data_IF_832861978319
#
_entry.id   IF_832861978319
#
_cell.length_a   1.000
_cell.length_b   1.000
_cell.length_c   1.000
_cell.angle_alpha   90.00
_cell.angle_beta   90.00
_cell.angle_gamma   90.00
#
_symmetry.space_group_name_H-M   'P 1'
#
loop_
_entity.id
_entity.type
_entity.pdbx_description
1 polymer ?
#
# COMPACT_ATOMS: atom_id res chain seq x y z
N UNK A 1 -50.98 16.01 24.90
CA UNK A 1 -49.48 15.52 25.26
C UNK A 1 -48.86 15.60 23.83
N UNK A 2 -47.61 16.53 24.04
CA UNK A 2 -46.83 17.11 22.29
C UNK A 2 -45.71 15.98 22.58
N UNK A 3 -45.64 15.67 21.19
CA UNK A 3 -44.52 14.49 20.84
C UNK A 3 -43.64 15.80 20.96
N UNK A 4 -42.14 15.24 21.84
CA UNK A 4 -41.11 15.87 21.16
C UNK A 4 -40.87 15.34 19.98
N UNK A 5 -40.65 16.40 19.13
CA UNK A 5 -39.80 16.36 17.90
C UNK A 5 -38.27 16.21 17.85
N UNK A 6 -37.69 14.62 18.04
CA UNK A 6 -36.20 14.78 18.19
C UNK A 6 -36.27 15.65 17.33
N UNK A 7 -35.21 16.57 17.13
CA UNK A 7 -33.99 16.69 16.14
C UNK A 7 -33.63 15.84 15.73
N UNK A 8 -33.57 15.03 14.52
CA UNK A 8 -33.48 13.79 13.73
C UNK A 8 -31.89 14.25 13.69
N UNK A 9 -30.77 13.91 14.01
CA UNK A 9 -29.38 14.37 13.25
C UNK A 9 -29.32 13.98 12.17
N UNK A 10 -28.94 14.90 10.85
CA UNK A 10 -28.68 14.51 9.81
C UNK A 10 -27.73 13.40 9.45
N UNK A 11 -27.22 12.51 10.37
CA UNK A 11 -26.36 11.43 10.39
C UNK A 11 -27.08 10.75 11.69
N UNK A 12 -27.16 9.10 11.01
CA UNK A 12 -27.39 8.01 11.96
C UNK A 12 -26.74 8.04 13.40
N UNK A 13 -26.87 7.66 14.14
CA UNK A 13 -26.08 7.35 15.03
C UNK A 13 -25.41 5.88 14.97
N UNK A 14 -23.70 5.77 15.56
CA UNK A 14 -23.06 4.88 15.41
C UNK A 14 -23.72 3.42 15.66
N UNK A 15 -23.70 2.28 15.49
CA UNK A 15 -24.04 1.05 15.57
C UNK A 15 -23.83 0.61 17.19
N UNK A 16 -24.99 0.35 17.89
CA UNK A 16 -25.30 0.28 19.64
C UNK A 16 -24.07 -0.76 19.81
N UNK A 17 -23.27 -1.44 19.32
CA UNK A 17 -21.56 -2.57 19.32
C UNK A 17 -20.71 -1.58 20.13
N UNK A 18 -21.32 -0.01 19.57
CA UNK A 18 -19.72 0.80 20.04
C UNK A 18 -18.98 0.52 21.94
N UNK A 19 -20.85 0.57 22.37
CA UNK A 19 -20.72 0.67 23.70
C UNK A 19 -19.93 -0.39 24.35
N UNK A 20 -19.83 -1.54 24.00
CA UNK A 20 -19.72 -2.67 24.52
C UNK A 20 -17.52 -2.84 24.66
N UNK A 21 -17.28 -1.79 23.86
CA UNK A 21 -15.95 -1.42 23.44
C UNK A 21 -15.18 -0.57 24.50
N UNK A 22 -15.24 -1.40 25.63
CA UNK A 22 -14.61 -0.90 27.58
C UNK A 22 -13.07 -1.45 27.35
N UNK A 23 -12.58 -1.14 28.34
CA UNK A 23 -10.93 -1.84 28.67
C UNK A 23 -11.12 -2.41 29.39
N UNK A 24 -12.30 -3.21 30.45
CA UNK A 24 -12.99 -4.20 31.09
C UNK A 24 -13.08 -5.38 30.34
N UNK A 25 -14.20 -5.04 28.99
CA UNK A 25 -14.47 -6.10 28.30
C UNK A 25 -13.70 -6.41 27.03
N UNK A 26 -12.29 -6.02 27.13
CA UNK A 26 -11.15 -6.13 26.21
C UNK A 26 -10.25 -6.69 27.33
N UNK A 27 -9.87 -6.73 28.22
CA UNK A 27 -9.26 -7.46 29.23
C UNK A 27 -9.61 -9.09 29.46
N UNK A 28 -11.04 -9.00 29.31
CA UNK A 28 -11.46 -9.80 29.57
C UNK A 28 -11.67 -10.90 28.67
N UNK A 29 -11.85 -10.42 27.16
CA UNK A 29 -11.75 -10.96 26.15
C UNK A 29 -10.25 -11.42 25.90
N UNK A 30 -8.98 -10.94 26.26
CA UNK A 30 -7.84 -10.95 26.74
C UNK A 30 -7.59 -12.70 27.26
N UNK A 31 -7.85 -12.20 28.19
CA UNK A 31 -7.99 -13.44 29.90
C UNK A 31 -8.68 -14.84 29.04
N UNK A 32 -9.49 -14.89 28.28
CA UNK A 32 -10.44 -15.43 27.37
C UNK A 32 -9.67 -16.57 26.74
N UNK A 33 -8.94 -15.35 25.47
CA UNK A 33 -7.88 -15.68 24.36
C UNK A 33 -6.82 -16.66 25.10
N UNK A 34 -6.61 -16.40 26.42
CA UNK A 34 -5.36 -17.32 26.95
C UNK A 34 -5.46 -18.57 27.52
N UNK A 35 -6.79 -18.45 28.12
CA UNK A 35 -7.07 -19.21 28.72
C UNK A 35 -7.44 -20.73 27.66
N UNK A 36 -8.21 -20.07 26.28
CA UNK A 36 -8.41 -21.33 25.68
C UNK A 36 -7.10 -22.09 24.80
N UNK A 37 -6.39 -20.73 24.86
CA UNK A 37 -4.88 -21.27 24.27
C UNK A 37 -4.33 -22.19 24.86
N UNK A 38 -4.06 -21.93 27.14
CA UNK A 38 -3.69 -23.00 27.63
C UNK A 38 -4.49 -24.05 27.59
N UNK A 39 -5.80 -24.71 27.50
CA UNK A 39 -6.60 -25.37 26.96
C UNK A 39 -6.19 -26.55 25.78
N UNK A 40 -5.55 -25.75 24.46
CA UNK A 40 -5.08 -26.33 23.24
C UNK A 40 -4.27 -26.67 23.17
N UNK A 41 -3.05 -26.28 24.24
CA UNK A 41 -1.79 -27.08 24.49
C UNK A 41 -1.68 -28.27 24.80
N UNK A 42 -2.53 -28.86 25.29
CA UNK A 42 -2.44 -30.11 25.48
C UNK A 42 -3.04 -31.67 24.26
N UNK A 43 -3.29 -31.47 22.96
CA UNK A 43 -2.70 -31.70 21.82
C UNK A 43 -2.70 -31.56 21.10
N UNK A 44 -1.27 -31.70 19.87
CA UNK A 44 -1.07 -31.89 18.64
C UNK A 44 -0.84 -30.95 17.90
N UNK A 45 0.85 -30.98 17.57
CA UNK A 45 1.50 -30.31 16.86
C UNK A 45 0.45 -29.67 15.18
N UNK A 46 -0.39 -28.76 14.39
CA UNK A 46 -0.02 -28.91 13.62
C UNK A 46 -0.23 -27.10 13.23
N UNK A 47 0.68 -26.36 12.57
CA UNK A 47 1.12 -24.72 12.34
C UNK A 47 0.21 -24.55 11.58
N UNK A 48 -1.02 -24.66 11.62
CA UNK A 48 -1.82 -23.52 11.17
C UNK A 48 -2.63 -22.33 12.02
N UNK A 49 -2.27 -22.32 12.96
CA UNK A 49 -2.72 -21.96 14.14
C UNK A 49 -2.80 -20.25 13.78
N UNK A 50 -3.86 -19.98 13.01
CA UNK A 50 -4.30 -18.12 12.75
C UNK A 50 -5.47 -18.00 12.83
N UNK A 51 -6.15 -17.79 14.23
CA UNK A 51 -7.66 -16.92 14.28
C UNK A 51 -8.58 -19.16 14.38
N UNK A 52 -8.35 -19.95 15.68
CA UNK A 52 -9.12 -20.41 16.26
C UNK A 52 -9.76 -19.30 17.30
N UNK A 53 -10.72 -18.73 16.44
CA UNK A 53 -11.39 -17.33 17.46
C UNK A 53 -12.08 -18.53 18.45
N UNK A 54 -12.55 -18.29 20.00
CA UNK A 54 -13.19 -18.64 20.70
C UNK A 54 -14.34 -18.65 20.41
N UNK A 55 -15.11 -19.90 20.21
CA UNK A 55 -16.22 -20.29 19.62
C UNK A 55 -17.65 -18.96 19.96
N UNK A 56 -18.39 -18.46 19.00
CA UNK A 56 -18.68 -16.95 19.17
C UNK A 56 -20.21 -17.13 20.23
N UNK A 57 -20.73 -18.10 20.01
CA UNK A 57 -22.13 -18.84 20.58
C UNK A 57 -21.75 -18.77 22.36
N UNK A 58 -20.54 -19.57 22.66
CA UNK A 58 -20.20 -19.52 24.14
C UNK A 58 -20.25 -18.30 24.86
N UNK A 59 -19.76 -17.38 24.42
CA UNK A 59 -19.15 -16.23 24.73
C UNK A 59 -20.42 -15.14 25.71
N UNK A 60 -20.44 -14.30 26.46
CA UNK A 60 -21.38 -13.57 26.84
C UNK A 60 -21.83 -12.72 25.73
N UNK A 61 -23.17 -12.17 25.87
CA UNK A 61 -23.83 -11.24 24.02
C UNK A 61 -22.62 -9.57 24.39
N UNK A 62 -22.53 -9.09 25.52
CA UNK A 62 -21.29 -8.28 25.51
C UNK A 62 -19.59 -8.17 24.82
N UNK A 63 -19.31 -9.77 25.03
CA UNK A 63 -17.87 -9.81 24.49
C UNK A 63 -17.56 -10.51 22.91
N UNK A 64 -19.29 -10.72 22.57
CA UNK A 64 -18.85 -10.99 20.54
C UNK A 64 -19.38 -10.53 20.00
N UNK A 65 -19.54 -8.73 20.57
CA UNK A 65 -19.35 -7.63 19.57
C UNK A 65 -17.76 -7.56 19.53
N UNK A 66 -17.08 -7.79 20.11
CA UNK A 66 -15.59 -7.46 20.08
C UNK A 66 -14.56 -8.41 19.44
N UNK A 67 -15.40 -9.37 18.51
CA UNK A 67 -14.97 -10.30 17.20
C UNK A 67 -15.54 -10.11 16.26
N UNK A 68 -14.60 -9.33 15.01
CA UNK A 68 -15.25 -9.41 14.06
C UNK A 68 -16.02 -10.36 14.03
N UNK A 69 -17.14 -10.31 12.83
CA UNK A 69 -18.06 -11.73 12.00
C UNK A 69 -17.36 -11.91 11.21
N UNK A 70 -17.40 -13.07 10.96
CA UNK A 70 -16.76 -14.15 9.79
C UNK A 70 -17.43 -13.20 8.56
N UNK A 71 -16.73 -13.33 7.52
CA UNK A 71 -17.01 -13.15 6.24
C UNK A 71 -18.39 -13.72 5.54
N UNK A 72 -19.16 -12.91 4.92
CA UNK A 72 -20.27 -13.01 4.30
C UNK A 72 -19.65 -13.69 3.53
N UNK A 73 -20.95 -15.42 3.28
CA UNK A 73 -20.52 -16.33 2.38
C UNK A 73 -21.51 -16.04 1.17
N UNK A 74 -21.96 -14.87 1.20
CA UNK A 74 -22.99 -14.82 0.46
C UNK A 74 -22.36 -13.90 -0.67
N UNK A 75 -22.44 -13.67 -1.87
CA UNK A 75 -21.73 -12.98 -2.98
C UNK A 75 -22.38 -12.06 -3.68
N UNK A 76 -23.46 -12.02 -3.13
CA UNK A 76 -24.62 -10.75 -3.55
C UNK A 76 -24.35 -9.72 -2.08
N UNK A 77 -23.84 -8.52 -2.02
CA UNK A 77 -23.95 -7.38 -0.95
C UNK A 77 -24.49 -6.28 -1.91
N UNK A 78 -25.45 -5.38 -1.15
CA UNK A 78 -25.88 -3.74 -1.25
C UNK A 78 -24.80 -2.66 -0.74
N UNK A 79 -24.48 -2.19 -1.74
CA UNK A 79 -23.41 -1.07 -1.14
C UNK A 79 -23.87 0.08 -1.80
N UNK A 80 -24.38 1.04 -1.17
CA UNK A 80 -24.65 2.02 -1.46
C UNK A 80 -26.06 1.75 -2.00
N UNK A 81 -27.03 1.14 -1.77
CA UNK A 81 -28.22 0.88 -2.55
C UNK A 81 -28.23 -0.06 -3.64
N UNK A 82 -26.75 -0.40 -4.36
CA UNK A 82 -27.14 -0.91 -5.40
C UNK A 82 -26.39 -2.55 -4.86
N UNK A 83 -26.87 -3.54 -5.78
CA UNK A 83 -27.00 -4.91 -5.53
C UNK A 83 -25.73 -5.28 -6.34
N UNK A 84 -24.34 -5.52 -5.75
CA UNK A 84 -23.39 -5.87 -6.17
C UNK A 84 -23.24 -7.29 -5.98
N UNK A 85 -22.97 -8.57 -6.93
CA UNK A 85 -22.70 -9.67 -7.03
C UNK A 85 -21.07 -9.59 -7.34
N UNK A 86 -20.44 -10.40 -6.64
CA UNK A 86 -18.94 -10.51 -6.40
C UNK A 86 -18.59 -11.43 -7.52
N UNK A 87 -19.62 -12.18 -8.45
CA UNK A 87 -19.12 -13.92 -9.06
C UNK A 87 -19.88 -13.17 -10.27
N UNK A 88 -20.63 -12.06 -10.35
CA UNK A 88 -21.28 -11.90 -11.59
C UNK A 88 -19.97 -11.66 -12.54
N UNK A 89 -20.07 -12.12 -13.76
CA UNK A 89 -19.39 -11.51 -15.61
C UNK A 89 -19.68 -10.10 -15.40
N UNK A 90 -18.54 -9.45 -16.31
CA UNK A 90 -18.86 -8.01 -16.30
C UNK A 90 -20.04 -8.37 -17.41
N UNK A 91 -20.61 -6.72 -17.00
CA UNK A 91 -21.92 -6.85 -18.20
C UNK A 91 -21.35 -6.37 -19.33
N UNK A 92 -22.03 -7.69 -20.40
CA UNK A 92 -22.02 -7.26 -22.07
C UNK A 92 -22.51 -6.44 -22.50
N UNK A 93 -22.07 -6.22 -23.75
CA UNK A 93 -22.53 -5.04 -24.16
C UNK A 93 -24.07 -5.85 -25.05
N UNK A 94 -23.97 -7.13 -25.46
CA UNK A 94 -25.48 -7.64 -25.92
C UNK A 94 -26.51 -7.93 -24.42
N UNK A 95 -25.71 -8.04 -23.59
CA UNK A 95 -27.18 -7.82 -22.43
C UNK A 95 -27.58 -6.53 -22.05
N UNK A 96 -26.39 -5.31 -22.54
CA UNK A 96 -27.30 -3.76 -22.22
C UNK A 96 -28.29 -4.01 -24.36
N UNK A 97 -28.22 -4.37 -24.53
CA UNK A 97 -29.14 -4.27 -26.25
C UNK A 97 -28.07 -3.39 -26.87
N UNK A 98 -26.84 -3.31 -26.48
CA UNK A 98 -25.99 -2.68 -27.60
C UNK A 98 -25.33 -3.40 -29.07
N UNK A 99 -25.20 -2.81 -29.99
CA UNK A 99 -24.09 -3.48 -30.89
C UNK A 99 -22.97 -3.68 -30.73
N UNK A 100 -22.24 -4.50 -30.93
CA UNK A 100 -20.63 -4.49 -31.28
C UNK A 100 -20.27 -3.93 -32.22
N UNK A 101 -19.39 -3.23 -31.99
CA UNK A 101 -19.26 -2.80 -33.26
C UNK A 101 -17.23 -2.89 -33.51
N UNK A 102 -16.94 -3.89 -32.78
CA UNK A 102 -15.52 -4.66 -32.89
C UNK A 102 -16.03 -6.17 -33.37
N UNK A 103 -14.68 -6.83 -33.89
CA UNK A 103 -14.80 -8.06 -33.70
C UNK A 103 -14.37 -8.61 -32.24
N UNK A 104 -15.09 -10.03 -32.12
CA UNK A 104 -15.24 -11.01 -31.08
C UNK A 104 -13.55 -11.37 -31.01
N UNK A 105 -12.78 -11.13 -31.74
CA UNK A 105 -11.34 -11.63 -32.05
C UNK A 105 -10.42 -11.64 -30.21
N UNK A 106 -9.95 -12.62 -29.42
CA UNK A 106 -9.13 -12.21 -28.60
C UNK A 106 -8.10 -11.64 -28.76
N UNK A 107 -7.62 -11.17 -30.08
CA UNK A 107 -6.38 -10.27 -30.71
C UNK A 107 -6.86 -8.67 -29.85
N UNK A 108 -8.14 -8.45 -29.95
CA UNK A 108 -8.74 -7.24 -29.44
C UNK A 108 -8.44 -6.55 -28.27
N UNK A 109 -8.31 -7.95 -26.92
CA UNK A 109 -7.94 -8.08 -26.30
C UNK A 109 -6.16 -7.69 -25.62
N UNK A 110 -5.50 -7.92 -26.40
CA UNK A 110 -4.44 -7.91 -26.49
C UNK A 110 -3.65 -6.67 -27.02
N UNK A 111 -4.43 -5.90 -27.98
CA UNK A 111 -4.09 -4.69 -28.10
C UNK A 111 -5.73 -3.76 -28.71
N UNK A 112 -6.50 -3.38 -28.33
CA UNK A 112 -7.33 -2.37 -28.33
C UNK A 112 -7.34 -1.58 -29.14
N UNK A 113 -5.72 -0.80 -29.20
CA UNK A 113 -5.27 0.71 -29.79
C UNK A 113 -6.34 1.15 -31.55
N UNK A 114 -6.12 -0.01 -32.10
CA UNK A 114 -6.51 0.32 -33.56
C UNK A 114 -7.90 0.56 -33.58
N UNK A 115 -8.40 -0.54 -32.78
CA UNK A 115 -10.17 -0.47 -32.99
C UNK A 115 -10.67 0.90 -32.22
N UNK A 116 -9.84 1.20 -31.02
CA UNK A 116 -10.22 2.33 -30.29
C UNK A 116 -10.03 3.80 -30.96
N UNK A 117 -9.07 3.56 -31.81
CA UNK A 117 -8.70 4.57 -32.76
C UNK A 117 -9.76 4.94 -34.27
N UNK A 118 -10.14 3.56 -34.05
CA UNK A 118 -11.25 3.50 -35.39
C UNK A 118 -12.46 4.21 -34.81
N UNK A 119 -13.00 3.72 -33.59
CA UNK A 119 -14.02 4.01 -32.68
C UNK A 119 -13.91 5.81 -32.63
N UNK A 120 -13.66 6.13 -31.95
CA UNK A 120 -12.92 7.50 -32.10
C UNK A 120 -12.68 8.18 -33.31
N UNK A 121 -12.53 8.07 -34.47
CA UNK A 121 -12.75 8.38 -35.83
C UNK A 121 -14.24 8.16 -35.84
N UNK A 122 -14.80 7.15 -36.01
CA UNK A 122 -16.34 7.28 -36.21
C UNK A 122 -16.99 8.10 -35.59
N UNK A 123 -16.61 8.10 -33.83
CA UNK A 123 -17.34 8.83 -33.16
C UNK A 123 -17.25 10.73 -33.57
N UNK A 124 -15.93 10.55 -34.04
CA UNK A 124 -15.70 12.40 -34.52
C UNK A 124 -17.00 12.60 -36.00
N UNK A 125 -16.59 11.81 -36.64
CA UNK A 125 -17.46 11.38 -37.94
C UNK A 125 -18.91 11.91 -37.99
N UNK A 126 -19.71 10.43 -36.62
CA UNK A 126 -20.79 10.71 -36.34
C UNK A 126 -21.57 12.16 -35.58
N UNK A 127 -20.43 12.86 -34.99
CA UNK A 127 -20.50 14.09 -34.31
C UNK A 127 -20.70 15.30 -35.47
N UNK A 128 -19.71 15.36 -36.36
CA UNK A 128 -19.99 15.98 -37.27
C UNK A 128 -20.99 16.17 -38.25
N UNK A 129 -21.41 14.34 -38.64
CA UNK A 129 -22.66 14.45 -38.72
C UNK A 129 -24.22 14.89 -38.12
N UNK A 130 -24.18 14.98 -36.62
CA UNK A 130 -25.01 15.60 -36.20
C UNK A 130 -24.94 16.81 -36.19
N UNK A 131 -23.85 17.80 -36.19
CA UNK A 131 -23.75 19.12 -36.41
C UNK A 131 -24.38 19.65 -37.18
N UNK A 132 -24.10 18.76 -38.75
CA UNK A 132 -24.94 19.13 -39.94
C UNK A 132 -26.14 18.95 -39.94
N UNK A 133 -26.88 17.80 -39.35
CA UNK A 133 -28.44 17.44 -39.22
C UNK A 133 -28.84 18.58 -38.50
N UNK A 134 -28.59 18.89 -37.54
CA UNK A 134 -28.92 20.17 -36.52
C UNK A 134 -28.92 21.55 -36.98
N UNK A 135 -28.03 21.72 -38.37
CA UNK A 135 -28.05 23.15 -39.55
C UNK A 135 -29.28 22.99 -40.49
N UNK A 136 -29.47 21.77 -40.90
CA UNK A 136 -30.27 21.65 -41.65
C UNK A 136 -31.84 20.95 -41.17
N UNK A 137 -31.96 20.44 -40.56
CA UNK A 137 -33.10 19.66 -40.10
C UNK A 137 -32.66 19.36 -38.68
N UNK A 138 -33.68 19.83 -37.33
CA UNK A 138 -33.32 19.76 -36.38
C UNK A 138 -34.10 18.54 -35.77
N UNK A 139 -34.69 18.11 -36.33
CA UNK A 139 -36.02 16.67 -36.05
C UNK A 139 -35.22 15.44 -36.22
N UNK A 140 -34.37 15.21 -36.85
CA UNK A 140 -33.95 13.98 -37.43
C UNK A 140 -32.72 13.98 -36.38
N UNK A 141 -32.40 14.62 -35.29
CA UNK A 141 -30.71 14.39 -34.56
C UNK A 141 -30.98 12.66 -33.68
N UNK A 142 -32.27 12.36 -32.81
CA UNK A 142 -32.21 11.11 -32.36
C UNK A 142 -31.59 9.93 -32.90
N UNK A 143 -31.64 9.86 -34.10
CA UNK A 143 -30.88 8.37 -34.58
C UNK A 143 -29.24 8.95 -34.72
N UNK A 144 -29.24 10.14 -34.76
CA UNK A 144 -27.55 10.54 -34.66
C UNK A 144 -26.73 10.19 -32.96
N UNK A 145 -27.31 10.55 -32.03
CA UNK A 145 -27.69 10.76 -30.63
C UNK A 145 -27.56 9.23 -30.62
N UNK A 146 -28.28 8.65 -30.95
CA UNK A 146 -28.22 7.06 -30.57
C UNK A 146 -26.75 6.04 -31.30
N UNK A 147 -26.64 6.69 -32.39
CA UNK A 147 -25.26 6.19 -32.97
C UNK A 147 -24.02 6.80 -32.01
N UNK A 148 -24.04 7.69 -31.63
CA UNK A 148 -22.96 8.03 -30.10
C UNK A 148 -22.94 7.47 -29.36
N UNK A 149 -24.43 7.03 -28.32
CA UNK A 149 -24.17 6.56 -27.42
C UNK A 149 -23.81 5.15 -27.69
N UNK A 150 -23.94 4.46 -29.15
CA UNK A 150 -23.80 3.04 -29.27
C UNK A 150 -22.00 3.26 -29.26
N UNK A 151 -21.48 4.18 -29.92
CA UNK A 151 -19.80 4.07 -30.16
C UNK A 151 -19.42 3.95 -28.67
N UNK A 152 -20.03 5.16 -27.69
CA UNK A 152 -19.29 5.24 -26.57
C UNK A 152 -18.91 4.66 -25.79
N UNK A 153 -20.54 3.41 -25.56
CA UNK A 153 -20.71 2.00 -24.74
C UNK A 153 -19.72 1.00 -25.24
N UNK A 154 -19.46 1.24 -26.87
CA UNK A 154 -18.25 0.21 -27.45
C UNK A 154 -17.23 0.53 -26.69
N UNK A 155 -16.90 1.87 -26.95
CA UNK A 155 -15.19 2.24 -26.46
C UNK A 155 -15.52 2.18 -25.17
N UNK A 156 -16.07 2.60 -24.10
CA UNK A 156 -16.19 1.96 -22.92
C UNK A 156 -15.30 0.38 -22.14
N UNK A 157 -16.33 -0.34 -22.73
CA UNK A 157 -16.43 -1.99 -22.93
C UNK A 157 -14.93 -2.46 -23.19
N UNK A 158 -14.14 -1.76 -24.70
CA UNK A 158 -13.14 -1.75 -24.97
C UNK A 158 -11.58 -1.56 -23.94
N UNK A 159 -12.25 -0.32 -23.59
CA UNK A 159 -11.25 0.11 -21.99
C UNK A 159 -11.18 -0.66 -20.89
N UNK A 160 -12.64 -1.25 -20.54
CA UNK A 160 -13.12 -1.61 -19.56
C UNK A 160 -12.26 -3.34 -19.33
N UNK A 161 -12.43 -3.96 -20.59
CA UNK A 161 -11.14 -5.30 -21.45
C UNK A 161 -10.05 -5.36 -21.13
N UNK A 162 -9.61 -4.00 -20.87
CA UNK A 162 -8.05 -3.67 -21.30
C UNK A 162 -7.54 -3.33 -19.51
N UNK A 163 -8.36 -2.97 -18.60
CA UNK A 163 -8.16 -2.64 -17.24
C UNK A 163 -7.07 -3.61 -16.75
N UNK A 164 -7.73 -4.88 -16.75
CA UNK A 164 -6.37 -6.56 -15.99
C UNK A 164 -5.15 -6.27 -16.67
N UNK A 165 -4.62 -5.64 -17.94
CA UNK A 165 -3.49 -5.83 -18.75
C UNK A 165 -2.55 -4.61 -17.96
N UNK A 166 -3.82 -3.30 -18.63
CA UNK A 166 -2.95 -2.30 -17.20
C UNK A 166 -2.19 -2.54 -16.37
N UNK A 167 -3.30 -3.15 -15.18
CA UNK A 167 -2.82 -3.76 -13.61
C UNK A 167 -1.83 -4.53 -13.86
N UNK A 168 -1.62 -5.40 -14.99
CA UNK A 168 -0.57 -6.15 -14.41
C UNK A 168 1.01 -5.38 -14.84
N UNK A 169 0.87 -4.76 -15.83
CA UNK A 169 2.10 -3.53 -16.67
C UNK A 169 2.27 -2.63 -15.43
N UNK A 170 1.56 -2.24 -14.97
CA UNK A 170 1.50 -1.13 -13.73
C UNK A 170 2.39 -1.80 -12.35
N UNK A 171 1.68 -3.25 -12.12
CA UNK A 171 2.82 -3.96 -10.81
C UNK A 171 4.20 -4.57 -11.80
N UNK A 172 4.44 -4.88 -12.91
CA UNK A 172 5.62 -4.74 -13.56
C UNK A 172 6.54 -3.61 -13.51
N UNK A 173 5.82 -2.61 -13.79
CA UNK A 173 6.82 -1.21 -13.12
C UNK A 173 7.05 -1.35 -12.39
N UNK A 174 6.06 -0.76 -10.98
CA UNK A 174 6.41 -1.27 -9.79
C UNK A 174 7.43 -2.22 -9.34
N UNK A 175 7.22 -3.13 -9.76
CA UNK A 175 8.39 -4.40 -9.44
C UNK A 175 10.13 -3.84 -9.76
N UNK A 176 9.91 -3.26 -11.13
CA UNK A 176 11.03 -3.25 -11.48
C UNK A 176 11.70 -1.93 -10.93
N UNK A 177 10.76 -0.97 -10.20
CA UNK A 177 11.52 0.07 -9.77
C UNK A 177 11.47 0.05 -8.22
N UNK A 178 10.93 -1.10 -7.46
CA UNK A 178 12.00 -1.93 -6.52
C UNK A 178 13.04 -2.43 -6.89
N UNK A 179 13.28 -3.02 -8.05
CA UNK A 179 14.52 -3.78 -8.11
C UNK A 179 15.68 -2.70 -8.50
N UNK A 180 15.30 -1.98 -9.21
CA UNK A 180 16.73 -0.64 -9.40
C UNK A 180 16.29 0.09 -7.84
N UNK A 181 15.70 0.45 -7.11
CA UNK A 181 15.73 1.25 -5.85
C UNK A 181 16.57 0.07 -4.68
N UNK A 182 16.24 -1.19 -4.51
CA UNK A 182 17.00 -2.23 -4.10
C UNK A 182 18.82 -2.13 -4.71
N UNK A 183 18.90 -2.27 -5.87
CA UNK A 183 19.72 -2.33 -6.41
C UNK A 183 21.05 -0.94 -6.41
N UNK A 184 20.22 0.20 -6.15
CA UNK A 184 21.00 1.44 -5.40
C UNK A 184 21.55 1.61 -4.11
N UNK A 185 20.72 0.70 -3.47
CA UNK A 185 20.80 0.59 -1.91
C UNK A 185 22.19 0.22 -1.73
N UNK A 186 22.06 -1.60 -2.35
CA UNK A 186 23.11 -1.99 -2.46
C UNK A 186 25.07 -1.45 -2.62
N UNK A 187 24.87 -0.77 -3.68
CA UNK A 187 25.64 0.02 -4.04
C UNK A 187 26.12 1.26 -3.60
N UNK A 188 24.95 1.93 -2.46
CA UNK A 188 25.28 2.51 -1.65
C UNK A 188 25.63 2.09 -0.44
N UNK A 189 25.80 0.88 -0.08
CA UNK A 189 26.16 0.09 0.98
C UNK A 189 27.42 -0.32 1.52
N UNK A 190 27.38 -0.93 -0.47
CA UNK A 190 29.02 -1.41 -0.53
C UNK A 190 29.82 -0.01 -0.46
N UNK A 191 29.61 1.20 -1.21
CA UNK A 191 30.59 2.55 -1.12
C UNK A 191 30.77 2.86 0.46
N UNK A 192 30.03 2.52 1.18
CA UNK A 192 29.82 2.85 2.81
C UNK A 192 30.83 1.90 3.50
N UNK A 193 30.91 0.43 3.07
CA UNK A 193 31.84 -0.04 3.28
C UNK A 193 33.35 0.03 2.98
N UNK A 194 33.32 0.18 1.74
CA UNK A 194 34.57 1.16 1.24
C UNK A 194 35.33 1.99 2.36
N UNK A 195 34.40 2.92 2.20
CA UNK A 195 34.77 4.31 3.29
C UNK A 195 35.18 3.94 4.73
N UNK A 196 34.09 3.06 5.14
CA UNK A 196 34.54 2.64 6.52
C UNK A 196 35.93 1.83 6.43
N UNK A 197 35.74 0.61 5.57
CA UNK A 197 37.13 -0.08 5.48
C UNK A 197 38.47 0.87 5.01
N UNK A 198 38.64 2.32 4.44
CA UNK A 198 39.65 2.79 4.11
C UNK A 198 39.74 3.49 5.37
N UNK A 199 39.12 3.85 6.01
CA UNK A 199 39.04 4.67 7.52
C UNK A 199 39.67 3.73 8.77
N UNK A 200 39.20 2.98 8.47
CA UNK A 200 39.80 1.75 9.69
C UNK A 200 41.32 1.31 9.50
N UNK A 201 41.59 1.24 8.02
CA UNK A 201 43.00 1.22 7.73
C UNK A 201 43.69 2.27 8.00
N UNK A 202 43.22 3.40 7.86
CA UNK A 202 43.58 4.87 8.26
C UNK A 202 44.13 4.75 9.75
N UNK A 203 42.82 4.28 10.58
CA UNK A 203 43.46 4.16 11.72
C UNK A 203 44.47 3.09 12.40
N UNK A 204 43.99 1.82 11.78
CA UNK A 204 45.19 0.93 12.08
C UNK A 204 46.78 1.35 11.73
N UNK A 205 46.66 2.28 10.40
CA UNK A 205 48.45 2.46 9.97
C UNK A 205 48.50 3.54 11.36
N UNK A 206 47.74 5.11 11.38
CA UNK A 206 47.90 5.41 12.30
C UNK A 206 48.61 4.97 14.03
N UNK A 207 47.98 3.92 14.57
CA UNK A 207 48.02 3.52 15.77
C UNK A 207 49.49 2.62 15.70
N UNK A 208 49.77 2.08 14.28
CA UNK A 208 51.03 1.41 14.04
C UNK A 208 52.33 2.38 14.08
N UNK A 209 51.74 3.81 12.85
CA UNK A 209 52.33 4.56 13.46
C UNK A 209 53.20 5.15 14.78
N UNK A 210 52.36 5.19 15.89
CA UNK A 210 52.11 6.06 17.20
C UNK A 210 52.83 4.68 18.15
N UNK A 211 52.78 3.30 17.47
CA UNK A 211 53.46 2.28 18.32
C UNK A 211 55.35 2.25 17.47
N UNK A 212 55.24 2.67 17.02
CA UNK A 212 56.91 2.42 15.83
C UNK A 212 57.30 3.64 16.64
N UNK A 213 57.11 4.92 16.91
CA UNK A 213 57.92 5.80 17.68
C UNK A 213 58.30 5.42 19.27
N UNK A 214 58.11 4.60 20.16
CA UNK A 214 58.13 4.10 21.48
C UNK A 214 59.04 2.82 21.71
N UNK A 215 59.97 2.42 21.16
CA UNK A 215 61.03 1.87 21.10
C UNK A 215 62.55 2.20 21.00
N UNK A 216 62.93 2.95 22.02
CA UNK A 216 64.04 3.17 22.07
C UNK A 216 64.38 4.74 22.40
N UNK A 217 64.87 5.24 24.17
CA UNK A 217 65.65 5.75 24.63
C UNK A 217 65.39 6.56 26.16
N UNK A 218 66.28 5.80 26.97
CA UNK A 218 66.25 5.97 28.58
C UNK A 218 66.99 7.71 29.01
N UNK A 219 66.27 8.61 29.13
CA UNK A 219 66.32 9.65 29.82
C UNK A 219 65.56 10.09 30.68
N UNK A 220 65.90 9.97 31.97
CA UNK A 220 65.55 11.49 33.23
C UNK A 220 63.95 11.45 33.05
N UNK A 221 63.74 11.05 34.58
CA UNK A 221 62.31 11.26 35.49
C UNK A 221 62.50 12.84 35.92
N UNK A 222 61.42 13.79 35.23
CA UNK A 222 61.04 15.07 35.39
C UNK A 222 59.45 14.86 35.05
N UNK A 223 58.78 14.97 36.20
CA UNK A 223 57.04 15.30 36.01
C UNK A 223 56.57 14.54 35.18
N UNK A 224 56.03 13.48 35.65
CA UNK A 224 54.85 12.55 35.37
C UNK A 224 53.83 13.55 35.22
N UNK A 225 52.82 13.77 36.06
CA UNK A 225 51.19 14.57 35.95
C UNK A 225 51.05 15.25 35.13
N UNK A 226 51.62 15.94 34.62
CA UNK A 226 51.16 17.19 33.55
C UNK A 226 51.54 16.89 32.17
N UNK A 227 51.96 15.96 31.79
CA UNK A 227 51.96 15.31 30.48
C UNK A 227 51.19 14.49 29.86
N UNK A 228 50.65 13.75 30.85
CA UNK A 228 49.57 12.68 31.05
C UNK A 228 48.22 13.36 30.66
N UNK A 229 47.98 15.10 30.97
CA UNK A 229 47.05 15.41 31.35
C UNK A 229 46.30 16.10 30.05
N UNK A 230 47.93 16.72 29.48
CA UNK A 230 47.83 17.63 28.29
C UNK A 230 47.64 16.60 27.02
N UNK A 231 47.89 15.28 26.85
CA UNK A 231 47.69 14.39 26.39
C UNK A 231 46.19 13.37 26.33
N UNK A 232 45.53 13.44 27.51
CA UNK A 232 44.34 13.17 27.91
C UNK A 232 43.11 14.60 27.28
N UNK A 233 43.44 15.83 27.35
CA UNK A 233 42.48 16.90 27.54
C UNK A 233 42.45 16.61 25.58
N UNK A 234 43.71 16.59 24.95
CA UNK A 234 44.18 16.69 23.36
C UNK A 234 43.66 15.48 22.71
N UNK A 235 43.08 14.45 23.37
CA UNK A 235 42.62 13.30 23.07
C UNK A 235 41.07 13.20 23.17
N UNK A 236 40.50 13.87 24.24
CA UNK A 236 39.39 14.34 24.23
C UNK A 236 38.65 15.59 23.01
N UNK A 237 39.83 16.09 23.14
CA UNK A 237 38.98 17.55 22.30
C UNK A 237 39.02 16.76 20.54
N UNK A 238 40.06 15.70 19.89
CA UNK A 238 40.13 15.03 19.00
C UNK A 238 38.52 14.58 18.45
N UNK A 239 38.45 13.52 19.65
CA UNK A 239 36.71 12.87 19.87
C UNK A 239 36.00 13.67 19.42
N UNK A 240 35.88 14.68 20.61
CA UNK A 240 34.66 15.87 20.54
C UNK A 240 34.77 16.31 19.12
N UNK A 241 35.98 16.70 18.26
CA UNK A 241 35.74 17.38 17.18
C UNK A 241 35.53 16.41 15.91
N UNK A 242 35.59 15.14 16.46
CA UNK A 242 35.38 13.38 15.18
C UNK A 242 33.76 13.24 15.59
N UNK A 243 33.77 13.53 16.85
CA UNK A 243 31.18 13.91 16.82
C UNK A 243 30.98 14.92 16.04
N UNK A 244 31.06 16.21 16.26
CA UNK A 244 30.95 17.33 16.08
C UNK A 244 30.92 16.95 14.15
N UNK A 245 31.79 16.13 13.24
CA UNK A 245 31.68 16.23 11.96
C UNK A 245 31.01 15.02 11.72
N UNK A 246 30.28 13.91 12.69
CA UNK A 246 30.07 13.43 12.40
C UNK A 246 28.29 13.43 12.51
N UNK A 247 28.00 14.53 13.47
CA UNK A 247 26.79 14.96 12.88
C UNK A 247 26.14 15.79 12.17
N UNK A 248 27.09 16.38 11.82
CA UNK A 248 27.02 17.37 10.29
C UNK A 248 26.95 16.97 9.55
N UNK A 249 27.16 15.28 9.48
CA UNK A 249 27.03 15.00 7.79
C UNK A 249 25.76 13.57 8.14
N UNK A 250 25.16 13.78 9.39
CA UNK A 250 24.05 12.79 9.56
C UNK A 250 22.40 13.90 9.75
N UNK A 251 22.94 15.34 9.87
CA UNK A 251 21.69 16.13 9.60
C UNK A 251 21.56 16.57 8.18
#
# INVERSE_FOLDING_TARGET
MAEEQQLVAPFPAPPPFYQHFTKQNRNRLRQLRKEAAAASSSNTDNAAAEKQDIDILSLPAELRYLIPPPPPSTTKFTVFGQEIDLEAPEPTLAEAGIEQLYPSDPSVKTNPQPHLIALARSLLTTFLGLIGVLAANPELYEERVSDLQAIMFNMHSLINQYRPHQARESLIMLMEDRVARMRAEIRGVEEGKERVGKLLEGMKSSEVALKGEGAGEDVKKVGMESVEDVLSKKRVERQRATWAMLEAEMG
#
